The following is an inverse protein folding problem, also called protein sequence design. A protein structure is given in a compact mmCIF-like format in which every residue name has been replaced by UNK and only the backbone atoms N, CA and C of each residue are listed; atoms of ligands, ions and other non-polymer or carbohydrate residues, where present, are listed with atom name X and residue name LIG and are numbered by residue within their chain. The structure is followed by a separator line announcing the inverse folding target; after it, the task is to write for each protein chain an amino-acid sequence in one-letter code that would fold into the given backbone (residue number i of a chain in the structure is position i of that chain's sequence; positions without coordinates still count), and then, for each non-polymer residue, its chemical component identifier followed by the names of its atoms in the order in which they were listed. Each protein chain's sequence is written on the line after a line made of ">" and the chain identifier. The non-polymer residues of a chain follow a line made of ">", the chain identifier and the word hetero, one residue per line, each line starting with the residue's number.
data_IF_915350190074
#
_entry.id   IF_915350190074
#
_cell.length_a   1.000
_cell.length_b   1.000
_cell.length_c   1.000
_cell.angle_alpha   90.00
_cell.angle_beta   90.00
_cell.angle_gamma   90.00
#
_symmetry.space_group_name_H-M   'P 1'
#
loop_
_entity.id
_entity.type
_entity.pdbx_description
1 polymer ?
#
# COMPACT_ATOMS: atom_id res chain seq x y z
N UNK A 1 -5.88 -3.99 -9.66
CA UNK A 1 -5.38 -2.88 -9.40
C UNK A 1 -4.25 -2.58 -9.76
N UNK A 2 -3.65 -1.75 -10.80
CA UNK A 2 -2.39 -1.32 -11.25
C UNK A 2 -2.35 0.12 -10.54
N UNK A 3 -1.23 0.74 -9.75
CA UNK A 3 -0.71 1.70 -9.51
C UNK A 3 0.54 2.35 -10.19
N UNK A 4 1.07 3.57 -10.21
CA UNK A 4 2.13 3.94 -10.63
C UNK A 4 2.94 4.90 -9.76
N UNK A 5 3.38 5.31 -9.50
CA UNK A 5 4.23 5.94 -8.41
C UNK A 5 5.39 6.95 -9.40
N UNK A 6 5.54 8.14 -9.48
CA UNK A 6 6.05 9.09 -10.46
C UNK A 6 7.16 8.07 -11.03
N UNK A 7 6.45 7.65 -11.79
CA UNK A 7 6.99 6.74 -12.56
C UNK A 7 7.98 5.96 -12.96
N UNK A 8 8.92 5.65 -10.93
CA UNK A 8 9.75 4.36 -11.14
C UNK A 8 9.13 3.42 -10.60
N UNK A 9 8.21 3.85 -9.71
CA UNK A 9 7.42 2.79 -8.75
C UNK A 9 6.24 1.81 -9.49
N UNK A 10 6.23 0.36 -9.61
CA UNK A 10 5.03 -0.25 -10.01
C UNK A 10 4.43 -1.40 -9.13
N UNK A 11 3.44 -0.73 -8.97
CA UNK A 11 2.85 -1.65 -8.27
C UNK A 11 1.32 -2.16 -8.28
N UNK A 12 1.09 -3.86 -8.48
CA UNK A 12 -0.16 -4.72 -8.99
C UNK A 12 -0.59 -5.51 -8.01
N UNK A 13 -2.04 -4.90 -7.82
CA UNK A 13 -2.68 -5.68 -6.89
C UNK A 13 -3.67 -6.67 -7.64
N UNK A 14 -3.68 -8.06 -7.23
CA UNK A 14 -4.84 -8.76 -7.78
C UNK A 14 -5.31 -9.58 -6.57
N UNK A 15 -6.68 -9.42 -6.26
CA UNK A 15 -7.58 -10.07 -5.57
C UNK A 15 -8.77 -10.95 -5.49
N UNK A 16 -9.06 -11.67 -4.82
CA UNK A 16 -10.02 -12.70 -4.71
C UNK A 16 -10.66 -12.61 -3.37
N UNK A 17 -12.14 -12.46 -3.81
CA UNK A 17 -13.17 -12.57 -3.01
C UNK A 17 -13.79 -13.77 -3.17
N UNK A 18 -13.87 -15.21 -2.07
CA UNK A 18 -14.73 -16.68 -1.92
C UNK A 18 -15.25 -16.87 -1.05
N UNK A 19 -16.35 -16.97 -1.08
CA UNK A 19 -17.72 -16.84 -0.40
C UNK A 19 -17.74 -19.07 -0.13
N UNK A 20 -17.67 -19.31 1.23
CA UNK A 20 -17.64 -21.11 1.39
C UNK A 20 -18.37 -20.94 2.70
N UNK A 21 -19.59 -21.55 2.76
CA UNK A 21 -20.41 -22.02 4.19
C UNK A 21 -20.67 -20.51 4.83
N UNK A 22 -20.97 -19.45 4.30
CA UNK A 22 -21.26 -17.68 4.96
C UNK A 22 -19.77 -17.75 5.60
N UNK A 23 -18.60 -18.47 5.18
CA UNK A 23 -17.21 -17.69 5.75
C UNK A 23 -16.37 -17.08 4.59
N UNK A 24 -16.72 -15.65 3.99
CA UNK A 24 -15.74 -15.04 3.58
C UNK A 24 -14.39 -15.04 3.67
N UNK A 25 -13.93 -15.62 2.38
CA UNK A 25 -12.07 -15.20 2.43
C UNK A 25 -12.33 -14.56 1.46
N UNK A 26 -10.61 -13.36 1.64
CA UNK A 26 -10.33 -12.60 0.75
C UNK A 26 -8.53 -13.22 0.50
N UNK A 27 -8.25 -13.42 -0.82
CA UNK A 27 -6.56 -13.33 -1.27
C UNK A 27 -6.48 -12.63 -1.67
N UNK A 28 -5.25 -12.06 -1.50
CA UNK A 28 -4.42 -10.96 -2.70
C UNK A 28 -3.31 -11.06 -2.31
N UNK A 29 -2.72 -10.87 -3.74
CA UNK A 29 -1.05 -11.10 -4.12
C UNK A 29 -0.84 -9.72 -4.60
N UNK A 30 0.20 -8.93 -3.92
CA UNK A 30 1.16 -7.70 -4.27
C UNK A 30 2.01 -8.20 -4.71
N UNK A 31 2.32 -7.29 -6.04
CA UNK A 31 3.80 -6.91 -6.46
C UNK A 31 4.21 -5.62 -6.55
N UNK A 32 5.08 -5.12 -5.94
CA UNK A 32 6.20 -3.73 -6.60
C UNK A 32 7.05 -3.77 -6.65
N UNK A 33 7.67 -3.04 -7.36
CA UNK A 33 8.68 -2.89 -7.80
C UNK A 33 9.42 -1.34 -8.35
N UNK A 34 10.89 -1.51 -8.26
CA UNK A 34 11.46 -0.38 -8.29
C UNK A 34 12.58 -1.08 -9.28
N UNK A 35 12.73 -0.23 -10.19
CA UNK A 35 13.90 -0.78 -11.43
C UNK A 35 14.69 0.21 -11.76
N UNK A 36 15.85 0.38 -12.33
CA UNK A 36 16.97 1.06 -12.64
C UNK A 36 17.61 2.32 -11.03
N UNK A 37 17.58 1.30 -9.99
CA UNK A 37 17.98 2.22 -8.92
C UNK A 37 19.63 2.36 -9.20
N UNK A 38 19.73 3.75 -9.21
CA UNK A 38 21.54 3.81 -9.85
C UNK A 38 22.42 3.30 -8.73
N UNK A 39 23.34 2.55 -8.76
CA UNK A 39 24.46 2.30 -7.56
C UNK A 39 25.72 3.23 -7.96
N UNK A 40 25.94 3.78 -6.95
CA UNK A 40 27.25 4.59 -7.24
C UNK A 40 28.68 4.64 -6.05
N UNK A 41 28.01 3.38 -5.37
CA UNK A 41 29.08 2.77 -4.64
C UNK A 41 30.79 2.96 -5.42
N UNK A 42 30.69 2.14 -6.60
CA UNK A 42 31.76 2.10 -7.18
C UNK A 42 32.05 3.13 -7.73
N UNK A 43 31.81 4.50 -8.01
CA UNK A 43 31.66 5.27 -9.34
C UNK A 43 32.81 6.09 -8.30
N UNK A 44 33.46 6.60 -7.15
CA UNK A 44 34.31 7.37 -6.24
C UNK A 44 35.50 6.36 -6.85
N UNK A 45 36.28 7.36 -7.32
CA UNK A 45 38.09 7.44 -7.03
C UNK A 45 38.34 8.42 -6.14
N UNK A 46 38.55 7.42 -5.03
CA UNK A 46 38.93 7.87 -3.72
C UNK A 46 40.71 7.79 -3.92
N UNK A 47 41.00 8.90 -4.47
CA UNK A 47 42.55 8.93 -5.06
C UNK A 47 43.00 10.24 -3.77
N UNK A 48 42.26 10.40 -3.18
CA UNK A 48 42.74 11.87 -2.28
C UNK A 48 42.82 13.17 -3.26
N UNK A 49 43.60 14.26 -2.42
CA UNK A 49 43.59 15.53 -2.71
C UNK A 49 44.49 15.54 -3.67
N UNK A 50 45.45 15.34 -3.99
CA UNK A 50 46.23 15.28 -5.51
C UNK A 50 45.83 14.57 -6.85
N UNK A 51 44.68 13.75 -6.71
CA UNK A 51 43.61 13.16 -7.50
C UNK A 51 44.63 11.76 -8.13
N UNK A 52 45.50 11.44 -7.49
CA UNK A 52 46.16 10.46 -7.67
C UNK A 52 46.81 9.00 -6.96
N UNK A 53 46.23 8.20 -7.40
CA UNK A 53 45.57 6.51 -6.56
C UNK A 53 47.19 6.03 -6.02
N UNK A 54 47.21 5.64 -5.03
CA UNK A 54 48.73 5.31 -4.63
C UNK A 54 49.69 5.83 -3.94
N UNK A 55 49.44 7.06 -3.80
CA UNK A 55 50.39 8.31 -3.32
C UNK A 55 50.12 8.17 -1.50
N UNK A 56 48.68 7.68 -0.78
CA UNK A 56 48.68 7.81 0.21
C UNK A 56 48.64 9.63 1.01
N UNK A 57 48.01 10.18 -0.19
CA UNK A 57 47.87 11.39 0.71
C UNK A 57 46.73 11.77 1.06
N UNK A 58 46.51 12.75 1.96
CA UNK A 58 45.01 12.69 2.75
C UNK A 58 43.94 12.80 1.96
N UNK A 59 42.99 11.88 2.63
CA UNK A 59 41.58 11.76 1.79
C UNK A 59 41.73 10.23 1.21
N UNK A 60 42.95 9.74 0.58
CA UNK A 60 42.62 7.96 -0.21
C UNK A 60 42.10 7.45 0.51
N UNK A 61 41.50 6.94 0.18
CA UNK A 61 40.58 5.48 0.67
C UNK A 61 39.96 5.57 1.99
N UNK A 62 39.30 6.51 2.30
CA UNK A 62 38.21 6.99 2.86
C UNK A 62 36.75 6.99 2.95
N UNK A 63 36.78 6.20 1.86
CA UNK A 63 35.24 6.48 1.37
C UNK A 63 34.46 7.30 1.11
N UNK A 64 34.91 8.63 1.26
CA UNK A 64 34.08 10.04 1.46
C UNK A 64 35.06 10.72 0.11
N UNK A 65 33.79 11.57 -0.15
CA UNK A 65 33.83 11.97 -1.82
C UNK A 65 34.70 13.66 -1.06
N UNK A 66 35.86 13.67 -1.15
CA UNK A 66 37.11 15.20 -0.62
C UNK A 66 37.12 15.80 -1.80
N UNK A 67 37.66 17.06 -2.00
CA UNK A 67 37.87 18.09 -2.68
C UNK A 67 39.27 17.43 -3.39
N UNK A 68 39.07 17.55 -4.43
CA UNK A 68 39.88 16.87 -5.48
C UNK A 68 39.56 15.78 -6.29
N UNK A 69 39.27 15.12 -5.69
CA UNK A 69 38.05 13.99 -6.12
C UNK A 69 37.42 13.53 -7.15
N UNK A 70 37.07 12.67 -7.70
CA UNK A 70 36.16 12.66 -8.74
C UNK A 70 35.32 11.09 -8.93
N UNK A 71 34.10 11.40 -9.40
CA UNK A 71 33.32 10.13 -9.68
C UNK A 71 33.41 9.55 -11.02
N UNK A 72 34.32 8.86 -11.27
CA UNK A 72 33.68 8.20 -12.82
C UNK A 72 32.28 7.37 -13.04
N UNK A 73 31.67 8.50 -14.02
CA UNK A 73 30.30 7.74 -14.68
C UNK A 73 30.28 6.30 -15.75
N UNK A 74 31.49 6.10 -15.56
CA UNK A 74 31.36 4.68 -16.44
C UNK A 74 31.14 3.46 -15.67
N UNK A 75 31.65 3.61 -14.40
CA UNK A 75 31.16 2.77 -12.78
C UNK A 75 29.78 3.17 -12.53
N UNK A 76 29.07 3.24 -13.23
CA UNK A 76 27.42 3.96 -12.65
C UNK A 76 26.79 2.05 -13.06
N UNK A 77 26.45 1.59 -12.01
CA UNK A 77 25.46 0.40 -11.93
C UNK A 77 23.92 0.60 -11.67
N UNK A 78 23.33 -0.33 -12.29
CA UNK A 78 21.80 -0.20 -11.47
C UNK A 78 21.48 -1.42 -11.32
N UNK A 79 20.82 -1.31 -9.96
CA UNK A 79 20.09 -2.48 -9.60
C UNK A 79 18.51 -2.55 -9.66
N UNK A 80 17.92 -3.28 -8.76
CA UNK A 80 15.84 -3.50 -8.51
C UNK A 80 15.82 -4.05 -7.32
N UNK A 81 14.62 -3.18 -6.95
CA UNK A 81 14.10 -3.84 -5.66
C UNK A 81 12.44 -4.98 -6.19
N UNK A 82 12.12 -5.47 -5.94
CA UNK A 82 10.98 -6.24 -5.91
C UNK A 82 10.96 -6.68 -4.73
N UNK A 83 9.26 -6.53 -4.74
CA UNK A 83 8.48 -6.81 -3.48
C UNK A 83 7.27 -7.97 -4.16
N UNK A 84 7.32 -9.15 -3.27
CA UNK A 84 6.22 -10.25 -3.67
C UNK A 84 5.63 -10.15 -2.14
N UNK A 85 4.34 -9.90 -2.47
CA UNK A 85 3.13 -10.40 -1.09
C UNK A 85 2.02 -10.99 -0.94
N UNK A 86 1.96 -12.26 -0.54
CA UNK A 86 0.35 -13.00 -0.46
C UNK A 86 -0.29 -12.65 1.05
N UNK A 87 -1.37 -12.17 0.98
CA UNK A 87 -2.68 -12.11 2.03
C UNK A 87 -3.44 -12.96 2.51
N UNK A 88 -3.70 -13.44 2.97
CA UNK A 88 -5.40 -14.46 3.34
C UNK A 88 -5.78 -13.73 4.44
N UNK A 89 -6.93 -13.08 4.43
CA UNK A 89 -8.00 -12.92 5.37
C UNK A 89 -9.36 -14.27 5.59
N UNK A 90 -9.70 -14.41 6.19
CA UNK A 90 -10.81 -15.08 6.73
C UNK A 90 -11.42 -14.45 7.73
N UNK A 91 -12.81 -14.38 7.51
CA UNK A 91 -14.13 -13.59 8.69
C UNK A 91 -14.35 -15.07 9.33
N UNK A 92 -15.20 -15.35 10.28
CA UNK A 92 -15.62 -15.81 10.96
C UNK A 92 -16.40 -15.36 12.31
N UNK A 93 -17.64 -15.60 12.52
CA UNK A 93 -18.67 -15.14 13.46
C UNK A 93 -18.01 -16.56 14.84
N UNK A 94 -18.08 -15.62 15.38
CA UNK A 94 -17.66 -16.68 16.92
C UNK A 94 -18.66 -15.55 18.29
N UNK A 95 -19.53 -16.49 18.57
CA UNK A 95 -20.65 -15.84 19.23
C UNK A 95 -20.99 -14.60 18.82
N UNK A 96 -21.79 -14.83 17.14
CA UNK A 96 -22.41 -13.73 16.74
C UNK A 96 -21.49 -12.54 16.61
N UNK A 97 -20.25 -12.29 16.80
CA UNK A 97 -19.22 -11.34 16.36
C UNK A 97 -18.36 -11.66 15.38
N UNK A 98 -18.72 -10.81 13.93
CA UNK A 98 -17.58 -11.55 12.90
C UNK A 98 -16.34 -10.87 13.30
N UNK A 99 -15.38 -11.48 13.59
CA UNK A 99 -13.68 -11.78 13.49
C UNK A 99 -13.31 -12.13 12.55
N UNK A 100 -12.24 -11.23 11.90
CA UNK A 100 -11.72 -11.66 10.81
C UNK A 100 -10.19 -11.75 11.23
N UNK A 101 -9.11 -12.88 10.78
CA UNK A 101 -7.58 -13.24 10.71
C UNK A 101 -7.29 -13.20 9.24
N UNK A 102 -6.40 -12.55 9.40
CA UNK A 102 -5.13 -12.35 8.25
C UNK A 102 -3.79 -12.65 8.58
N UNK A 103 -3.67 -13.39 7.53
CA UNK A 103 -2.02 -13.68 7.23
C UNK A 103 -1.21 -13.20 6.28
N UNK A 104 -0.17 -12.93 6.31
CA UNK A 104 0.68 -12.17 5.35
C UNK A 104 1.93 -13.00 5.44
N UNK A 105 2.29 -13.08 4.05
CA UNK A 105 3.70 -13.78 3.51
C UNK A 105 4.47 -12.49 2.75
N UNK A 106 5.74 -11.87 2.62
CA UNK A 106 6.54 -11.20 2.04
C UNK A 106 7.82 -11.70 1.66
N UNK A 107 7.89 -11.48 0.45
CA UNK A 107 9.41 -11.78 -0.29
C UNK A 107 9.80 -10.29 -1.01
N UNK A 108 10.88 -10.02 -0.29
CA UNK A 108 11.63 -8.68 -0.51
C UNK A 108 12.79 -9.15 -1.36
N UNK A 109 13.28 -8.59 -2.21
CA UNK A 109 14.64 -8.44 -2.76
C UNK A 109 15.06 -7.30 -3.04
N UNK A 110 16.51 -6.67 -2.70
CA UNK A 110 16.94 -5.76 -2.85
C UNK A 110 18.74 -5.93 -3.61
N UNK A 111 18.71 -5.79 -4.69
CA UNK A 111 20.13 -6.00 -5.16
C UNK A 111 20.47 -7.39 -5.11
N UNK A 112 21.63 -7.76 -4.62
CA UNK A 112 22.34 -9.43 -4.30
C UNK A 112 21.57 -10.14 -2.69
N UNK A 113 20.52 -9.25 -2.15
CA UNK A 113 20.07 -9.67 -0.99
C UNK A 113 18.66 -9.95 -1.14
N UNK A 114 18.26 -10.58 -0.35
CA UNK A 114 16.58 -10.95 0.19
C UNK A 114 16.11 -11.12 1.57
N UNK A 115 15.29 -11.07 1.79
CA UNK A 115 14.15 -11.32 2.76
C UNK A 115 12.86 -12.06 2.52
N UNK A 116 12.27 -13.10 3.82
CA UNK A 116 11.36 -13.19 4.18
C UNK A 116 10.31 -12.63 5.16
N UNK A 117 9.18 -12.10 4.90
CA UNK A 117 8.14 -11.66 5.83
C UNK A 117 7.11 -12.63 6.23
N UNK A 118 6.67 -12.54 7.60
CA UNK A 118 5.22 -12.87 8.34
C UNK A 118 4.58 -12.01 8.76
N UNK A 119 3.19 -11.90 8.65
CA UNK A 119 2.87 -10.86 9.62
C UNK A 119 1.24 -11.79 9.72
N UNK A 120 0.43 -10.98 10.95
CA UNK A 120 -0.92 -11.31 11.29
C UNK A 120 -1.63 -9.69 11.51
N UNK A 121 -2.66 -10.44 10.75
CA UNK A 121 -4.13 -9.22 11.57
C UNK A 121 -4.62 -9.67 12.07
N UNK A 122 -5.99 -8.96 13.07
CA UNK A 122 -7.00 -9.27 13.65
C UNK A 122 -7.97 -8.23 13.32
N UNK A 123 -9.01 -8.27 12.62
CA UNK A 123 -10.43 -7.85 12.37
C UNK A 123 -11.52 -7.69 13.25
N UNK A 124 -12.20 -6.74 13.71
CA UNK A 124 -13.24 -6.52 14.19
C UNK A 124 -14.51 -5.66 13.46
N UNK A 125 -15.78 -6.36 13.31
CA UNK A 125 -16.63 -5.44 12.44
C UNK A 125 -18.06 -5.74 13.06
N UNK A 126 -18.90 -4.46 13.66
CA UNK A 126 -19.53 -3.91 13.83
C UNK A 126 -20.77 -3.35 13.51
N UNK A 127 -22.33 -3.92 13.50
CA UNK A 127 -23.09 -2.69 12.55
C UNK A 127 -23.77 -2.23 13.89
N UNK A 128 -24.23 -0.95 13.68
CA UNK A 128 -24.82 -0.15 14.98
C UNK A 128 -25.60 0.43 13.89
N UNK A 129 -27.13 0.20 14.28
CA UNK A 129 -28.03 0.55 12.82
C UNK A 129 -27.77 0.90 11.78
N UNK A 130 -27.48 2.21 10.63
CA UNK A 130 -26.91 2.30 9.59
C UNK A 130 -25.62 2.08 9.81
N UNK A 131 -24.83 2.40 10.84
CA UNK A 131 -23.31 2.40 11.06
C UNK A 131 -22.74 1.53 11.11
N UNK A 132 -21.37 1.44 10.27
CA UNK A 132 -20.46 0.05 10.27
C UNK A 132 -19.16 0.37 10.77
N UNK A 133 -19.23 -0.12 11.98
CA UNK A 133 -17.57 0.24 13.17
C UNK A 133 -16.88 -1.19 12.23
N UNK A 134 -15.62 -0.76 12.05
CA UNK A 134 -14.65 -1.51 12.43
C UNK A 134 -13.36 -1.24 12.92
N UNK A 135 -12.48 -2.16 13.43
CA UNK A 135 -11.35 -2.33 14.48
C UNK A 135 -10.28 -3.36 13.47
N UNK A 136 -9.24 -3.03 13.12
CA UNK A 136 -8.54 -3.88 13.02
C UNK A 136 -7.38 -3.82 13.56
N UNK A 137 -6.67 -4.50 13.92
CA UNK A 137 -4.65 -4.64 14.65
C UNK A 137 -3.93 -5.46 13.99
N UNK A 138 -3.39 -4.53 13.25
CA UNK A 138 -2.14 -5.40 11.92
C UNK A 138 -0.88 -5.22 12.96
N UNK A 139 -0.20 -6.16 12.08
CA UNK A 139 1.13 -6.76 12.57
C UNK A 139 1.04 -7.38 14.17
N UNK A 140 -0.11 -8.22 14.26
CA UNK A 140 -0.05 -8.53 15.59
C UNK A 140 -0.18 -10.02 16.38
N UNK A 141 0.78 -10.46 17.11
CA UNK A 141 1.51 -9.58 18.25
C UNK A 141 2.68 -9.48 17.61
N UNK A 142 3.39 -10.13 16.83
CA UNK A 142 4.17 -9.66 15.86
C UNK A 142 4.18 -9.87 14.31
N UNK A 143 5.07 -9.11 13.79
CA UNK A 143 5.26 -8.92 11.97
C UNK A 143 6.93 -8.82 11.82
N UNK A 144 7.40 -9.05 11.03
CA UNK A 144 8.99 -8.99 10.54
C UNK A 144 9.23 -9.01 9.53
N UNK A 145 10.62 -8.95 8.96
CA UNK A 145 11.47 -9.52 7.47
C UNK A 145 12.79 -10.17 8.50
N UNK A 146 13.11 -11.10 7.78
CA UNK A 146 14.53 -11.60 7.62
C UNK A 146 14.96 -11.73 6.77
N UNK A 147 16.51 -10.83 6.68
CA UNK A 147 17.39 -10.71 5.64
C UNK A 147 18.14 -12.11 5.21
N UNK A 148 18.55 -12.33 4.49
CA UNK A 148 19.60 -13.63 4.44
C UNK A 148 20.94 -13.41 5.06
N UNK A 149 21.33 -12.14 5.46
CA UNK A 149 22.31 -11.56 5.78
C UNK A 149 22.12 -12.30 7.75
N UNK A 150 20.65 -12.42 8.06
CA UNK A 150 20.41 -12.75 9.61
C UNK A 150 19.90 -11.89 10.28
N UNK A 151 19.85 -9.84 9.45
CA UNK A 151 19.14 -8.89 10.06
C UNK A 151 17.41 -9.78 10.23
N UNK A 152 17.28 -8.90 11.30
CA UNK A 152 15.61 -9.19 11.71
C UNK A 152 15.02 -7.91 11.77
N UNK A 153 14.25 -7.67 10.88
CA UNK A 153 13.11 -6.20 11.05
C UNK A 153 12.23 -6.33 10.91
N UNK A 154 11.75 -5.53 12.72
CA UNK A 154 10.12 -5.80 13.18
C UNK A 154 9.47 -4.81 12.54
N UNK A 155 8.24 -5.24 12.00
CA UNK A 155 7.13 -4.08 11.73
C UNK A 155 6.36 -3.83 12.75
N UNK A 156 6.02 -2.21 12.80
CA UNK A 156 5.46 -1.64 14.11
C UNK A 156 4.06 -1.91 13.63
N UNK A 157 3.49 -2.58 15.02
CA UNK A 157 2.29 -3.17 15.14
C UNK A 157 1.15 -1.65 14.91
N UNK A 158 0.17 -1.74 14.82
CA UNK A 158 -0.74 -0.18 14.33
C UNK A 158 -1.95 -0.92 14.46
N UNK A 159 -3.21 -0.04 15.54
CA UNK A 159 -4.41 -0.37 15.14
C UNK A 159 -5.55 0.98 14.31
N UNK A 160 -6.17 0.31 13.35
CA UNK A 160 -7.12 1.52 12.96
C UNK A 160 -8.39 1.15 13.51
N UNK A 161 -9.24 2.39 13.11
CA UNK A 161 -10.57 2.31 13.56
C UNK A 161 -11.24 3.06 12.70
N UNK A 162 -12.62 2.08 11.65
CA UNK A 162 -12.94 2.86 11.05
C UNK A 162 -14.71 3.02 11.01
N UNK A 163 -15.29 3.85 10.87
CA UNK A 163 -16.46 3.95 10.55
C UNK A 163 -17.10 4.43 9.05
N UNK A 164 -18.32 3.91 8.79
CA UNK A 164 -18.98 3.78 7.17
C UNK A 164 -20.38 3.95 7.80
N UNK A 165 -20.86 5.58 7.49
CA UNK A 165 -22.66 5.79 7.60
C UNK A 165 -23.14 5.75 6.18
N UNK A 166 -24.22 5.67 5.72
CA UNK A 166 -24.71 5.65 4.53
C UNK A 166 -25.74 7.01 5.01
N UNK A 167 -25.87 8.18 4.37
CA UNK A 167 -26.79 8.65 4.21
C UNK A 167 -27.34 9.64 2.99
N UNK A 168 -28.99 10.24 3.08
CA UNK A 168 -29.68 10.82 2.32
C UNK A 168 -29.64 11.90 2.55
N UNK A 169 -29.03 13.04 2.29
CA UNK A 169 -28.79 14.58 2.77
C UNK A 169 -30.20 15.06 1.73
N UNK A 170 -30.37 14.39 0.37
CA UNK A 170 -30.98 15.31 -0.65
C UNK A 170 -32.12 13.75 -0.67
N UNK A 171 -33.90 14.24 -1.44
CA UNK A 171 -34.11 13.55 -1.55
C UNK A 171 -34.15 12.89 -3.27
N UNK A 172 -32.77 12.98 -3.82
CA UNK A 172 -32.58 12.16 -5.16
C UNK A 172 -32.94 10.68 -5.17
N UNK A 173 -33.66 10.39 -6.10
CA UNK A 173 -34.09 8.97 -6.78
C UNK A 173 -32.62 8.48 -6.60
N UNK A 174 -32.11 7.00 -6.08
CA UNK A 174 -31.56 6.41 -7.02
C UNK A 174 -29.72 6.84 -6.19
N UNK A 175 -30.03 8.36 -5.20
CA UNK A 175 -28.55 8.42 -4.79
C UNK A 175 -27.87 8.27 -3.73
N UNK A 176 -27.38 7.25 -3.18
CA UNK A 176 -26.43 7.50 -1.63
C UNK A 176 -25.41 7.95 -1.69
N UNK A 177 -25.40 8.74 -0.33
CA UNK A 177 -24.26 9.74 -0.19
C UNK A 177 -23.37 8.56 1.08
N UNK A 178 -22.52 8.11 0.98
CA UNK A 178 -21.80 7.61 2.26
C UNK A 178 -20.38 8.55 2.82
N UNK A 179 -20.55 8.44 3.47
CA UNK A 179 -19.47 8.99 5.14
C UNK A 179 -18.21 7.94 5.61
N UNK A 180 -16.98 8.32 5.33
CA UNK A 180 -16.21 7.45 6.09
C UNK A 180 -15.66 8.03 7.20
N UNK A 181 -14.89 7.63 8.15
CA UNK A 181 -13.50 8.26 8.71
C UNK A 181 -12.62 7.01 9.43
N UNK A 182 -11.63 6.98 9.51
CA UNK A 182 -10.79 6.17 9.56
C UNK A 182 -9.56 7.08 10.48
N UNK A 183 -9.37 6.38 12.12
CA UNK A 183 -8.38 6.45 12.30
C UNK A 183 -7.26 5.75 12.75
N UNK A 184 -5.99 5.84 12.34
CA UNK A 184 -4.97 4.89 13.02
C UNK A 184 -3.81 5.22 13.88
N UNK A 185 -3.73 4.31 14.63
CA UNK A 185 -2.55 5.07 16.03
C UNK A 185 -1.34 3.65 15.75
N UNK A 186 -0.29 4.28 15.74
CA UNK A 186 0.71 3.41 15.92
C UNK A 186 2.22 3.51 16.74
N UNK A 187 2.48 2.39 17.66
CA UNK A 187 3.79 3.12 18.56
C UNK A 187 4.80 2.88 17.76
N UNK A 188 5.42 4.51 17.35
CA UNK A 188 6.17 4.36 15.83
C UNK A 188 7.06 5.51 16.34
N UNK A 189 8.16 5.74 15.86
CA UNK A 189 9.28 6.92 16.12
C UNK A 189 9.41 7.64 14.95
N UNK A 190 7.83 7.62 13.84
CA UNK A 190 7.80 9.01 13.05
C UNK A 190 7.58 9.93 13.27
N UNK A 191 8.22 10.76 13.30
CA UNK A 191 8.73 12.19 13.69
C UNK A 191 8.28 13.33 13.00
N UNK A 192 7.88 12.75 11.45
CA UNK A 192 7.60 14.12 10.50
C UNK A 192 6.59 13.61 9.62
N UNK A 193 5.84 12.22 9.61
CA UNK A 193 5.00 11.94 8.92
C UNK A 193 4.08 11.36 9.47
N UNK A 194 3.46 12.10 10.60
CA UNK A 194 2.45 11.30 11.52
C UNK A 194 1.57 12.95 11.86
N UNK A 195 0.11 12.90 11.69
CA UNK A 195 -0.49 14.04 11.52
C UNK A 195 -0.74 14.66 13.11
N UNK A 196 -0.59 13.68 14.31
CA UNK A 196 -0.74 13.94 15.29
C UNK A 196 0.48 13.11 16.20
N UNK A 197 1.16 13.42 17.11
CA UNK A 197 1.93 12.77 17.73
C UNK A 197 1.74 13.34 19.63
N UNK A 198 2.05 11.86 20.23
CA UNK A 198 1.95 12.00 21.74
C UNK A 198 3.12 10.92 22.07
N UNK A 199 4.24 11.45 22.56
CA UNK A 199 5.63 10.92 22.62
C UNK A 199 5.50 9.99 21.74
N UNK A 200 5.76 8.67 21.95
CA UNK A 200 6.12 7.46 20.78
C UNK A 200 4.95 6.93 20.20
N UNK A 201 3.87 7.88 20.30
CA UNK A 201 2.26 7.19 20.11
C UNK A 201 2.19 8.21 18.78
N UNK A 202 1.70 7.68 17.29
CA UNK A 202 1.65 8.11 15.49
C UNK A 202 0.50 7.95 16.11
N UNK A 203 -0.74 9.43 15.54
CA UNK A 203 -1.90 9.11 15.62
C UNK A 203 -2.33 9.52 13.86
N UNK A 204 -2.84 8.46 13.09
CA UNK A 204 -3.20 9.32 11.70
C UNK A 204 -4.53 9.49 11.25
N UNK A 205 -5.37 10.77 10.85
CA UNK A 205 -6.50 9.98 10.69
C UNK A 205 -6.88 10.34 8.66
N UNK A 206 -7.96 9.99 8.65
CA UNK A 206 -8.34 9.84 6.75
C UNK A 206 -10.07 10.15 7.02
N UNK A 207 -10.33 11.13 5.88
CA UNK A 207 -11.66 11.07 6.13
C UNK A 207 -12.08 10.61 4.45
N UNK A 208 -13.35 10.67 3.89
CA UNK A 208 -14.18 10.08 2.56
C UNK A 208 -15.40 10.28 2.87
N UNK A 209 -15.86 10.89 1.54
CA UNK A 209 -16.98 10.54 1.50
C UNK A 209 -17.77 10.06 -0.30
N UNK A 210 -18.38 9.86 -0.64
CA UNK A 210 -18.72 8.70 -1.70
C UNK A 210 -20.26 9.35 -2.08
N UNK A 211 -20.37 9.66 -3.28
CA UNK A 211 -21.68 9.59 -3.93
C UNK A 211 -22.40 8.58 -5.08
N UNK A 212 -22.93 7.52 -4.83
CA UNK A 212 -23.45 6.49 -5.26
C UNK A 212 -24.91 6.85 -6.06
N UNK A 213 -24.90 6.94 -7.41
CA UNK A 213 -25.83 7.01 -8.34
C UNK A 213 -26.56 5.78 -9.15
N UNK A 214 -28.02 5.51 -8.98
CA UNK A 214 -28.44 4.23 -9.28
C UNK A 214 -27.28 2.98 -9.47
N UNK A 215 -26.90 2.88 -8.27
CA UNK A 215 -25.68 1.50 -8.09
C UNK A 215 -24.70 1.66 -9.08
N UNK A 216 -24.41 2.40 -10.64
CA UNK A 216 -23.96 2.50 -11.33
C UNK A 216 -22.42 3.28 -11.33
N UNK A 217 -22.99 4.18 -10.88
CA UNK A 217 -21.50 5.52 -10.95
C UNK A 217 -21.40 6.29 -9.76
N UNK A 218 -20.45 6.06 -9.03
CA UNK A 218 -19.48 6.63 -7.75
C UNK A 218 -18.82 8.02 -8.24
N UNK A 219 -18.59 8.47 -7.14
CA UNK A 219 -17.90 9.60 -7.32
C UNK A 219 -17.09 10.22 -5.75
N UNK A 220 -15.89 9.88 -5.48
CA UNK A 220 -15.45 9.94 -4.46
C UNK A 220 -14.47 11.05 -4.28
N UNK A 221 -14.62 11.59 -2.93
CA UNK A 221 -13.63 12.74 -2.67
C UNK A 221 -12.90 12.19 -1.22
N UNK A 222 -11.85 13.19 -0.76
CA UNK A 222 -11.12 12.39 0.94
C UNK A 222 -10.46 13.20 0.92
N UNK A 223 -9.49 12.40 1.60
CA UNK A 223 -8.69 13.03 2.57
C UNK A 223 -7.56 12.38 2.92
N UNK A 224 -6.77 11.41 2.59
CA UNK A 224 -6.04 10.14 3.47
C UNK A 224 -4.67 10.75 4.41
N UNK A 225 -4.36 9.37 5.44
CA UNK A 225 -3.84 9.34 6.18
C UNK A 225 -2.35 10.28 6.33
N UNK A 226 -1.67 10.52 5.22
CA UNK A 226 -0.87 11.06 5.11
C UNK A 226 -1.03 13.03 4.32
N UNK A 227 -2.29 13.49 4.94
CA UNK A 227 -3.00 15.06 4.81
C UNK A 227 -2.90 15.07 3.11
N UNK A 228 -2.83 14.03 1.90
CA UNK A 228 -2.88 14.22 0.39
C UNK A 228 -4.20 14.16 0.29
N UNK A 229 -4.87 15.34 -0.55
CA UNK A 229 -6.38 15.36 -1.55
C UNK A 229 -6.57 14.03 -2.07
N UNK A 230 -7.85 13.36 -2.05
CA UNK A 230 -7.51 12.23 -3.31
C UNK A 230 -9.30 12.56 -3.68
N UNK A 231 -9.23 12.40 -4.93
CA UNK A 231 -10.64 12.17 -5.89
C UNK A 231 -10.49 10.95 -6.17
N UNK A 232 -11.69 10.52 -7.06
CA UNK A 232 -12.27 9.17 -7.75
C UNK A 232 -13.45 8.95 -8.40
N UNK A 233 -13.63 7.95 -9.50
CA UNK A 233 -14.87 8.24 -10.26
C UNK A 233 -14.22 6.52 -10.46
N UNK A 234 -15.91 5.75 -10.36
CA UNK A 234 -16.01 4.53 -10.69
C UNK A 234 -17.32 4.15 -11.47
N UNK A 235 -17.58 3.48 -12.66
CA UNK A 235 -18.48 3.10 -13.39
C UNK A 235 -18.42 1.42 -13.16
N UNK A 236 -19.61 1.14 -12.96
CA UNK A 236 -20.17 -0.53 -12.92
C UNK A 236 -21.40 -0.62 -13.64
N UNK A 237 -20.65 -1.39 -14.04
CA UNK A 237 -21.93 -2.26 -15.45
C UNK A 237 -21.85 -3.87 -15.91
N UNK A 238 -22.72 -4.45 -15.27
CA UNK A 238 -23.52 -5.81 -15.20
C UNK A 238 -22.46 -6.53 -14.38
N UNK A 239 -21.56 -7.42 -15.01
CA UNK A 239 -20.28 -8.15 -13.92
C UNK A 239 -18.99 -7.49 -13.92
N UNK A 240 -18.67 -5.91 -14.13
CA UNK A 240 -17.63 -5.61 -14.22
C UNK A 240 -17.61 -3.97 -13.53
N UNK A 241 -16.67 -3.59 -12.91
CA UNK A 241 -16.42 -2.29 -12.39
C UNK A 241 -15.45 -1.75 -12.64
N UNK A 242 -14.96 -0.63 -12.91
CA UNK A 242 -13.50 0.15 -13.47
C UNK A 242 -13.30 1.89 -12.06
N UNK A 243 -12.41 1.15 -11.96
CA UNK A 243 -12.40 2.57 -10.87
C UNK A 243 -11.03 3.52 -11.31
N UNK A 244 -11.22 4.89 -11.09
CA UNK A 244 -9.95 5.81 -11.08
C UNK A 244 -10.01 6.74 -9.84
N UNK A 245 -8.72 6.45 -9.40
CA UNK A 245 -8.65 7.22 -8.48
C UNK A 245 -7.18 8.26 -8.48
N UNK A 246 -7.34 9.25 -8.27
CA UNK A 246 -5.93 10.11 -7.93
C UNK A 246 -5.69 11.22 -6.59
N UNK A 247 -4.28 11.05 -6.20
CA UNK A 247 -4.29 11.93 -5.01
C UNK A 247 -3.39 12.71 -5.51
N UNK A 248 -3.23 13.87 -4.99
CA UNK A 248 -2.35 15.00 -5.08
C UNK A 248 -1.25 14.83 -4.22
N UNK A 249 0.06 15.20 -4.81
CA UNK A 249 1.39 15.32 -4.47
C UNK A 249 1.31 16.19 -3.68
N UNK A 250 1.85 16.41 -2.05
CA UNK A 250 2.24 17.58 -0.90
C UNK A 250 2.53 18.63 -1.97
N UNK A 251 2.03 19.85 -1.70
CA UNK A 251 2.69 21.34 -2.03
C UNK A 251 4.53 21.17 -1.85
N UNK A 252 5.14 20.23 -0.68
CA UNK A 252 6.76 20.25 -0.90
C UNK A 252 7.23 19.02 -1.87
N UNK A 253 6.13 18.42 -2.23
CA UNK A 253 6.78 17.09 -2.81
C UNK A 253 7.03 17.33 -3.92
N UNK A 254 8.20 16.37 -3.97
CA UNK A 254 9.55 16.26 -4.91
C UNK A 254 8.79 15.43 -6.30
N UNK A 255 7.81 14.53 -5.54
CA UNK A 255 7.09 13.30 -5.92
C UNK A 255 5.83 13.83 -6.75
N UNK A 256 5.35 13.23 -7.80
CA UNK A 256 4.29 13.98 -8.56
C UNK A 256 2.93 12.82 -8.34
N UNK A 257 1.69 13.49 -8.65
CA UNK A 257 0.67 12.95 -8.67
C UNK A 257 0.02 11.34 -8.96
N UNK A 258 -0.35 10.68 -7.91
CA UNK A 258 -0.43 9.05 -7.88
C UNK A 258 -1.77 8.88 -8.63
N UNK A 259 -2.04 8.16 -10.02
CA UNK A 259 -3.00 7.78 -10.46
C UNK A 259 -3.17 6.09 -10.36
N UNK A 260 -4.28 5.64 -9.86
CA UNK A 260 -4.53 4.49 -9.64
C UNK A 260 -5.66 3.77 -10.27
N UNK A 261 -5.74 3.08 -11.04
CA UNK A 261 -6.77 2.20 -12.10
C UNK A 261 -7.33 0.67 -11.34
N UNK A 262 -7.88 0.58 -11.11
CA UNK A 262 -9.00 -0.68 -10.51
C UNK A 262 -9.93 -1.35 -11.72
N UNK A 263 -9.86 -2.73 -11.72
CA UNK A 263 -10.78 -3.52 -12.53
C UNK A 263 -11.49 -4.46 -11.43
N UNK A 264 -12.39 -4.78 -11.57
CA UNK A 264 -13.42 -5.66 -10.69
C UNK A 264 -13.94 -6.60 -11.45
N UNK A 265 -14.25 -7.72 -11.78
CA UNK A 265 -14.81 -8.74 -12.55
C UNK A 265 -15.67 -9.88 -11.37
N UNK A 266 -17.08 -9.63 -11.50
CA UNK A 266 -17.38 -11.02 -11.14
C UNK A 266 -17.10 -12.16 -12.08
N UNK A 267 -16.88 -13.11 -11.05
CA UNK A 267 -16.52 -15.02 -11.42
C UNK A 267 -17.61 -15.32 -12.21
N UNK A 268 -18.93 -15.03 -11.52
CA UNK A 268 -20.19 -15.55 -12.22
C UNK A 268 -20.48 -15.52 -13.20
N UNK A 269 -20.55 -14.07 -13.93
CA UNK A 269 -20.67 -13.07 -15.29
C UNK A 269 -19.20 -13.71 -16.33
N UNK A 270 -18.51 -13.54 -15.35
CA UNK A 270 -17.14 -14.57 -16.45
C UNK A 270 -17.46 -16.34 -16.83
N UNK A 271 -18.13 -16.55 -15.92
CA UNK A 271 -18.39 -17.89 -16.05
C UNK A 271 -19.42 -18.22 -17.41
N UNK A 272 -20.88 -17.13 -16.81
CA UNK A 272 -21.71 -17.12 -17.76
C UNK A 272 -21.22 -17.17 -19.32
N UNK A 273 -20.35 -16.44 -19.40
CA UNK A 273 -19.81 -16.09 -21.16
C UNK A 273 -18.86 -17.13 -21.90
N UNK A 274 -18.58 -17.88 -20.41
CA UNK A 274 -17.90 -18.85 -21.11
C UNK A 274 -18.37 -19.89 -21.25
N UNK A 275 -19.52 -20.10 -20.38
CA UNK A 275 -20.55 -21.42 -21.18
C UNK A 275 -21.05 -21.38 -22.24
N UNK A 276 -21.67 -20.11 -22.38
CA UNK A 276 -22.39 -19.46 -24.00
C UNK A 276 -21.36 -19.93 -25.27
N UNK A 277 -19.93 -19.98 -25.15
CA UNK A 277 -19.14 -20.26 -26.26
C UNK A 277 -18.92 -21.74 -26.36
N UNK A 278 -19.58 -22.38 -25.26
CA UNK A 278 -19.08 -24.08 -25.66
C UNK A 278 -19.99 -24.72 -26.16
N UNK A 279 -21.64 -24.18 -26.20
CA UNK A 279 -22.46 -24.65 -27.17
C UNK A 279 -22.95 -23.45 -28.83
N UNK A 280 -22.06 -23.46 -29.12
CA UNK A 280 -21.60 -23.05 -30.21
C UNK A 280 -20.57 -23.73 -31.40
#
# INVERSE_FOLDING_TARGET
>A
HQSRFAGIVNSDLIGFQLERNENPMHLNFLYEGVGQIPDTRSMLLDWGQDGQFGTNDPGEGNGVLDEGERLDKDQLRYFSQHQIGFHCAVLRKVQGLPIGIGFKVLSYSLDDHFALGIGLDLGFKKRIKKTNIGIVLRNMPASGLIWDSGTVEGTVSSIAIGAHHPFMPIKIPSFVLHSMINLNGAVSNRHLDSQLRIGSLSLDSALGLEGIYKDKLSIRMGRNSVNHATGGLGVKWEGFEVDYAFLTANVSGEMGNHHLISLTLSLDWILSRVSVVQQD
#
